data_IF_953503682821
#
_entry.id   IF_953503682821
#
_cell.length_a   1.000
_cell.length_b   1.000
_cell.length_c   1.000
_cell.angle_alpha   90.00
_cell.angle_beta   90.00
_cell.angle_gamma   90.00
#
_symmetry.space_group_name_H-M   'P 1'
#
loop_
_entity.id
_entity.type
_entity.pdbx_description
1 polymer ?
#
# COMPACT_ATOMS: atom_id res chain seq x y z
N UNK A 1 11.17 24.21 -28.57
CA UNK A 1 12.13 23.33 -27.47
C UNK A 1 11.18 23.84 -26.30
N UNK A 2 10.90 23.08 -25.52
CA UNK A 2 10.19 23.60 -24.25
C UNK A 2 11.24 24.36 -23.36
N UNK A 3 10.78 25.48 -22.90
CA UNK A 3 12.02 26.44 -22.44
C UNK A 3 11.67 25.93 -21.09
N UNK A 4 13.38 25.65 -20.21
CA UNK A 4 13.97 25.41 -19.13
C UNK A 4 13.78 26.56 -18.46
N UNK A 5 12.70 26.83 -17.16
CA UNK A 5 12.83 28.08 -16.55
C UNK A 5 13.79 27.97 -15.32
N UNK A 6 13.74 28.44 -14.35
CA UNK A 6 14.32 28.40 -13.07
C UNK A 6 13.12 29.02 -12.67
N UNK A 7 13.32 27.91 -11.51
CA UNK A 7 12.28 27.68 -9.91
C UNK A 7 12.88 28.34 -8.99
N UNK A 8 13.15 29.01 -8.42
CA UNK A 8 14.26 29.17 -7.19
C UNK A 8 13.74 27.90 -5.88
N UNK A 9 14.36 27.48 -5.44
CA UNK A 9 16.10 27.05 -5.34
C UNK A 9 16.37 26.05 -6.93
N UNK A 10 15.37 25.76 -7.64
CA UNK A 10 15.23 24.94 -8.67
C UNK A 10 15.16 25.37 -9.93
N UNK A 11 15.40 24.25 -10.92
CA UNK A 11 15.14 24.64 -12.61
C UNK A 11 13.52 23.76 -12.47
N UNK A 12 13.05 24.01 -13.67
CA UNK A 12 11.53 23.25 -14.17
C UNK A 12 11.55 23.58 -15.80
N UNK A 13 10.70 22.31 -16.00
CA UNK A 13 10.48 22.60 -17.49
C UNK A 13 7.94 22.25 -17.45
N UNK A 14 8.52 23.56 -18.47
CA UNK A 14 6.59 23.38 -18.74
C UNK A 14 6.20 21.74 -18.81
N UNK A 15 4.98 21.34 -18.61
CA UNK A 15 4.36 20.39 -18.91
C UNK A 15 3.90 20.49 -20.43
N UNK A 16 3.76 19.31 -20.67
CA UNK A 16 3.05 19.43 -22.24
C UNK A 16 1.40 18.89 -22.20
N UNK A 17 1.18 18.66 -20.53
CA UNK A 17 0.27 18.07 -20.19
C UNK A 17 -0.47 18.91 -19.18
N UNK A 18 -1.97 19.54 -19.27
CA UNK A 18 -2.84 20.40 -18.30
C UNK A 18 -2.89 19.67 -16.98
N UNK A 19 -2.23 19.52 -15.73
CA UNK A 19 -2.39 18.95 -14.93
C UNK A 19 -3.96 18.84 -14.11
N UNK A 20 -4.42 19.69 -14.64
CA UNK A 20 -6.61 19.43 -14.15
C UNK A 20 -7.22 18.22 -15.02
N UNK A 21 -6.03 17.60 -15.52
CA UNK A 21 -7.19 16.15 -15.72
C UNK A 21 -6.57 15.18 -14.45
N UNK A 22 -5.70 15.02 -14.65
CA UNK A 22 -4.38 14.58 -13.52
C UNK A 22 -4.88 14.72 -11.98
N UNK A 23 -5.45 15.82 -11.88
CA UNK A 23 -6.28 16.17 -10.62
C UNK A 23 -7.28 16.20 -10.19
N UNK A 24 -8.35 16.30 -11.01
CA UNK A 24 -9.28 15.18 -11.46
C UNK A 24 -9.08 13.75 -10.90
N UNK A 25 -8.74 13.10 -11.86
CA UNK A 25 -8.58 11.90 -11.61
C UNK A 25 -7.74 11.16 -10.46
N UNK A 26 -6.70 12.00 -9.86
CA UNK A 26 -6.49 11.73 -8.34
C UNK A 26 -7.73 12.32 -7.08
N UNK A 27 -8.65 13.08 -7.27
CA UNK A 27 -9.16 13.38 -6.71
C UNK A 27 -10.77 12.44 -6.42
N UNK A 28 -10.84 11.86 -7.73
CA UNK A 28 -11.92 10.76 -7.99
C UNK A 28 -11.42 9.29 -7.17
N UNK A 29 -10.50 9.15 -7.39
CA UNK A 29 -9.20 7.89 -7.17
C UNK A 29 -9.32 7.80 -5.42
N UNK A 30 -9.25 9.27 -4.43
CA UNK A 30 -9.85 9.64 -3.46
C UNK A 30 -10.59 9.07 -2.89
N UNK A 31 -11.88 9.63 -3.60
CA UNK A 31 -13.44 9.52 -3.26
C UNK A 31 -13.47 8.16 -3.19
N UNK A 32 -13.33 7.24 -4.84
CA UNK A 32 -13.44 6.08 -4.96
C UNK A 32 -12.52 5.51 -3.46
N UNK A 33 -11.52 5.12 -3.45
CA UNK A 33 -10.89 4.70 -1.76
C UNK A 33 -12.01 4.74 -0.70
N UNK A 34 -12.26 6.03 -0.50
CA UNK A 34 -12.94 6.24 0.73
C UNK A 34 -14.04 5.59 0.93
N UNK A 35 -15.16 5.66 -0.69
CA UNK A 35 -16.47 4.78 -0.67
C UNK A 35 -16.30 3.24 -0.83
N UNK A 36 -14.69 2.81 -1.60
CA UNK A 36 -14.64 1.36 -1.19
C UNK A 36 -14.18 0.97 0.12
N UNK A 37 -13.68 1.74 1.10
CA UNK A 37 -13.45 1.48 2.35
C UNK A 37 -14.92 1.54 3.35
N UNK A 38 -15.49 2.40 3.04
CA UNK A 38 -16.87 2.35 3.82
C UNK A 38 -17.88 1.13 2.98
N UNK A 39 -18.13 0.96 2.34
CA UNK A 39 -18.59 0.06 1.85
C UNK A 39 -18.20 -1.00 1.81
N UNK A 40 -16.97 -1.37 1.69
CA UNK A 40 -16.46 -3.16 1.93
C UNK A 40 -15.89 -3.65 3.22
N UNK A 41 -15.27 -2.16 3.82
CA UNK A 41 -14.66 -2.02 4.79
C UNK A 41 -15.56 -2.16 6.39
N UNK A 42 -16.59 -1.37 6.24
CA UNK A 42 -17.61 -0.99 7.46
C UNK A 42 -18.56 -1.69 6.61
N UNK A 43 -19.36 -1.34 6.39
CA UNK A 43 -20.65 -2.19 5.85
C UNK A 43 -20.70 -3.43 5.52
N UNK A 44 -19.57 -4.13 4.91
CA UNK A 44 -19.19 -5.52 4.48
C UNK A 44 -18.60 -6.47 5.87
N UNK A 45 -18.46 -4.99 6.70
CA UNK A 45 -17.72 -5.43 8.47
C UNK A 45 -16.56 -6.24 7.80
N UNK A 46 -15.65 -6.16 6.72
CA UNK A 46 -14.38 -6.47 6.54
C UNK A 46 -13.44 -5.58 7.69
N UNK A 47 -13.21 -4.54 7.95
CA UNK A 47 -12.58 -4.31 9.15
C UNK A 47 -12.54 -4.79 10.07
N UNK A 48 -13.89 -5.18 10.43
CA UNK A 48 -13.69 -5.78 11.85
C UNK A 48 -14.35 -7.27 11.81
N UNK A 49 -13.39 -8.05 10.84
CA UNK A 49 -12.68 -9.81 10.23
C UNK A 49 -11.47 -9.74 10.18
N UNK A 50 -11.16 -8.75 10.38
CA UNK A 50 -9.64 -8.82 10.24
C UNK A 50 -8.95 -8.29 11.20
N UNK A 51 -9.62 -9.22 12.85
CA UNK A 51 -8.63 -9.75 13.81
C UNK A 51 -9.57 -11.34 13.86
N UNK A 52 -10.32 -11.77 12.96
CA UNK A 52 -11.21 -12.88 13.36
C UNK A 52 -10.40 -14.19 12.52
N UNK A 53 -9.59 -14.40 12.24
CA UNK A 53 -8.57 -15.70 12.04
C UNK A 53 -8.81 -16.32 13.66
N UNK A 54 -8.95 -15.41 14.43
CA UNK A 54 -8.65 -15.90 16.13
C UNK A 54 -9.85 -15.50 17.05
N UNK A 55 -11.00 -14.61 16.74
CA UNK A 55 -12.04 -14.68 17.96
C UNK A 55 -12.82 -13.78 17.34
N UNK A 56 -14.34 -14.97 17.08
CA UNK A 56 -15.78 -14.45 17.07
C UNK A 56 -16.06 -14.51 18.27
N UNK A 57 -16.26 -13.11 18.84
CA UNK A 57 -17.11 -12.52 20.04
C UNK A 57 -18.84 -11.95 19.75
N UNK A 58 -20.08 -12.53 20.04
CA UNK A 58 -21.37 -12.14 19.60
C UNK A 58 -21.06 -10.60 19.63
N UNK A 59 -21.68 -9.55 18.54
CA UNK A 59 -21.80 -8.23 18.37
C UNK A 59 -22.56 -7.45 19.60
N UNK A 60 -23.70 -7.72 19.69
CA UNK A 60 -24.62 -7.16 20.73
C UNK A 60 -24.18 -7.17 22.26
N UNK A 61 -23.52 -8.21 22.81
CA UNK A 61 -22.47 -8.01 23.74
C UNK A 61 -21.77 -7.18 23.87
N UNK A 62 -20.71 -7.15 22.72
CA UNK A 62 -19.79 -6.19 22.71
C UNK A 62 -19.73 -4.55 22.56
N UNK A 63 -21.02 -3.72 21.90
CA UNK A 63 -21.07 -2.55 21.34
C UNK A 63 -21.78 -2.48 23.44
N UNK A 64 -22.84 -3.03 23.77
CA UNK A 64 -23.72 -3.00 24.93
C UNK A 64 -22.63 -2.81 26.21
N UNK A 65 -21.81 -3.95 26.27
CA UNK A 65 -20.54 -3.52 27.34
C UNK A 65 -19.30 -2.89 27.55
N UNK A 66 -18.92 -2.86 26.33
CA UNK A 66 -17.21 -2.66 26.28
C UNK A 66 -16.82 -1.18 25.26
N UNK A 67 -18.36 -0.70 24.40
CA UNK A 67 -18.01 0.68 23.12
C UNK A 67 -18.72 1.38 23.87
N UNK A 68 -19.45 1.26 24.30
CA UNK A 68 -20.25 2.21 25.14
C UNK A 68 -20.20 3.19 26.72
N UNK A 69 -19.25 2.54 27.41
CA UNK A 69 -18.74 3.16 28.61
C UNK A 69 -17.16 3.50 28.49
N UNK A 70 -16.73 3.58 26.72
CA UNK A 70 -14.70 4.13 26.91
C UNK A 70 -14.75 5.15 26.27
N UNK A 71 -13.85 6.64 26.59
CA UNK A 71 -13.72 7.52 25.92
C UNK A 71 -13.43 7.35 24.51
N UNK A 72 -13.69 8.25 23.62
CA UNK A 72 -13.24 8.64 22.20
C UNK A 72 -11.91 8.23 21.93
N UNK A 73 -11.31 7.99 21.38
CA UNK A 73 -9.76 8.02 21.04
C UNK A 73 -9.50 9.36 20.39
N UNK A 74 -8.91 10.12 20.41
CA UNK A 74 -8.54 11.41 20.93
C UNK A 74 -7.17 11.16 18.95
N UNK A 75 -7.44 12.21 18.38
CA UNK A 75 -6.97 12.25 16.99
C UNK A 75 -5.16 12.36 17.44
N UNK A 76 -4.07 12.53 18.50
CA UNK A 76 -3.03 12.59 18.21
C UNK A 76 -2.60 10.90 18.55
N UNK A 77 -3.60 10.36 19.49
CA UNK A 77 -3.53 9.04 19.52
C UNK A 77 -3.64 7.83 18.93
N UNK A 78 -4.35 8.51 17.58
CA UNK A 78 -4.78 7.68 16.17
C UNK A 78 -3.23 7.86 15.72
N UNK A 79 -2.51 9.06 15.61
CA UNK A 79 -1.55 9.60 14.92
C UNK A 79 -0.34 8.88 15.55
N UNK A 80 -0.13 8.65 16.83
CA UNK A 80 1.20 8.19 17.63
C UNK A 80 1.26 6.73 17.35
N UNK A 81 -0.10 5.71 17.14
CA UNK A 81 -0.33 4.28 17.07
C UNK A 81 0.25 4.05 15.61
N UNK A 82 -0.46 5.58 14.71
CA UNK A 82 -0.10 4.69 12.89
C UNK A 82 1.15 4.89 12.67
N UNK A 83 2.10 5.81 13.29
CA UNK A 83 3.36 6.01 13.65
C UNK A 83 4.23 4.49 13.82
N UNK A 84 3.86 3.61 15.20
CA UNK A 84 4.74 3.07 16.12
C UNK A 84 3.87 2.10 15.15
N UNK A 85 2.65 1.26 14.40
CA UNK A 85 2.39 0.87 13.75
C UNK A 85 3.14 0.76 12.41
N UNK A 86 3.58 1.80 11.56
CA UNK A 86 4.12 1.87 10.30
C UNK A 86 5.72 1.60 10.81
N UNK A 87 6.80 1.97 12.14
CA UNK A 87 8.00 1.74 12.23
C UNK A 87 8.08 0.60 13.28
N UNK A 88 6.97 0.09 14.04
CA UNK A 88 7.33 -1.19 14.66
C UNK A 88 7.13 -2.42 13.83
N UNK A 89 5.86 -2.40 13.71
CA UNK A 89 5.39 -3.53 13.63
C UNK A 89 5.54 -3.88 11.82
N UNK A 90 4.92 -3.07 10.96
CA UNK A 90 5.44 -3.15 9.35
C UNK A 90 7.16 -3.49 9.67
N UNK A 91 8.14 -2.76 9.96
CA UNK A 91 9.13 -3.17 10.19
C UNK A 91 9.46 -4.80 10.35
N UNK A 92 9.01 -4.97 11.83
CA UNK A 92 8.97 -6.50 12.45
C UNK A 92 8.53 -7.59 11.38
N UNK A 93 7.27 -6.86 10.84
CA UNK A 93 6.43 -7.85 9.67
C UNK A 93 5.94 -8.51 10.94
N UNK A 94 5.20 -7.75 11.65
CA UNK A 94 4.26 -8.74 12.64
C UNK A 94 2.82 -8.74 12.65
N UNK A 95 2.88 -7.85 11.31
CA UNK A 95 1.13 -7.90 11.05
C UNK A 95 1.31 -8.48 9.54
N UNK A 96 1.96 -8.92 8.69
CA UNK A 96 1.95 -9.44 7.18
C UNK A 96 2.39 -10.64 7.46
N UNK A 97 2.53 -11.46 8.23
CA UNK A 97 2.97 -13.08 8.29
C UNK A 97 2.18 -13.49 7.21
N UNK A 98 2.35 -13.44 6.09
CA UNK A 98 2.12 -14.44 4.99
C UNK A 98 3.56 -15.26 4.89
N UNK A 99 4.12 -15.27 5.65
CA UNK A 99 5.21 -16.26 5.39
C UNK A 99 5.34 -17.84 5.42
N UNK A 100 4.26 -17.59 6.27
CA UNK A 100 4.59 -19.53 6.03
C UNK A 100 3.23 -19.95 4.92
N UNK A 101 3.73 -21.39 4.55
CA UNK A 101 3.04 -22.11 3.36
C UNK A 101 1.48 -22.17 3.84
N UNK A 102 0.78 -23.38 3.77
CA UNK A 102 -0.47 -23.52 4.19
C UNK A 102 -0.95 -23.88 5.86
N UNK A 103 0.24 -24.28 6.41
CA UNK A 103 0.85 -24.01 7.73
C UNK A 103 1.60 -22.95 8.22
N UNK A 104 1.33 -23.02 9.53
CA UNK A 104 2.53 -22.68 10.49
C UNK A 104 3.62 -23.21 10.74
N UNK A 105 2.97 -24.32 10.64
CA UNK A 105 4.31 -25.69 10.97
C UNK A 105 4.92 -25.57 9.51
N UNK A 106 5.19 -25.27 8.35
CA UNK A 106 5.70 -25.59 7.34
C UNK A 106 6.64 -24.83 7.03
N UNK A 107 7.87 -25.67 6.57
CA UNK A 107 9.12 -25.10 6.42
C UNK A 107 9.64 -24.36 5.09
N UNK A 108 9.06 -23.60 4.90
CA UNK A 108 9.16 -22.32 3.42
C UNK A 108 10.82 -21.97 3.71
N UNK A 109 11.17 -22.44 3.00
CA UNK A 109 12.72 -22.69 2.54
C UNK A 109 12.95 -20.83 1.69
N UNK A 110 11.81 -20.21 1.15
CA UNK A 110 11.99 -18.88 0.98
C UNK A 110 11.87 -18.35 1.63
N UNK A 111 11.29 -18.34 3.10
CA UNK A 111 10.42 -16.84 4.00
C UNK A 111 11.55 -15.26 3.72
N UNK A 112 12.56 -16.16 4.00
CA UNK A 112 13.60 -14.65 4.54
C UNK A 112 13.32 -13.92 2.94
N UNK A 113 13.17 -14.23 2.27
CA UNK A 113 13.12 -13.68 0.88
C UNK A 113 12.20 -13.31 0.37
N UNK A 114 10.53 -13.50 0.59
CA UNK A 114 9.08 -13.49 1.16
C UNK A 114 9.48 -12.15 1.80
N UNK A 115 9.96 -12.38 2.88
CA UNK A 115 9.89 -11.23 3.99
C UNK A 115 10.41 -9.59 3.57
N UNK A 116 12.14 -9.94 3.19
CA UNK A 116 12.50 -9.16 2.25
C UNK A 116 11.81 -8.30 1.50
N UNK A 117 11.13 -8.78 0.58
CA UNK A 117 10.37 -9.00 -0.78
C UNK A 117 9.14 -7.71 -0.28
N UNK A 118 8.42 -8.23 0.67
CA UNK A 118 7.42 -7.22 1.33
C UNK A 118 7.51 -5.85 2.13
N UNK A 119 8.94 -6.23 2.92
CA UNK A 119 9.34 -5.02 3.30
C UNK A 119 9.38 -4.00 2.59
N UNK A 120 10.30 -4.34 1.13
CA UNK A 120 10.94 -3.78 -0.21
C UNK A 120 9.53 -2.97 -0.66
N UNK A 121 9.09 -3.70 -0.78
CA UNK A 121 7.36 -2.96 -1.46
C UNK A 121 6.88 -2.03 -0.67
N UNK A 122 6.25 -2.67 0.96
CA UNK A 122 6.04 -1.22 1.64
C UNK A 122 6.51 -0.09 1.77
N UNK A 123 7.88 -0.16 1.64
CA UNK A 123 8.94 0.79 2.25
C UNK A 123 8.52 1.49 0.64
N UNK A 124 8.96 0.95 -0.64
CA UNK A 124 8.52 1.45 -1.64
C UNK A 124 7.12 2.40 -1.62
N UNK A 125 6.01 1.70 -1.38
CA UNK A 125 4.70 2.77 -1.30
C UNK A 125 5.21 3.99 0.05
N UNK A 126 5.70 3.58 0.88
CA UNK A 126 6.14 4.98 2.05
C UNK A 126 6.78 5.77 1.18
N UNK A 127 7.51 5.60 0.89
CA UNK A 127 8.84 6.28 -0.15
C UNK A 127 7.88 7.18 -1.21
N UNK A 128 7.19 6.25 -2.30
CA UNK A 128 6.16 7.17 -3.09
C UNK A 128 5.21 7.96 -2.78
N UNK A 129 4.51 7.40 -1.30
CA UNK A 129 3.47 8.46 -0.54
C UNK A 129 4.41 9.83 -0.34
N UNK A 130 5.36 9.97 0.46
CA UNK A 130 6.29 10.72 0.94
C UNK A 130 6.59 11.89 -0.48
N UNK A 131 7.07 11.08 -1.62
CA UNK A 131 7.41 11.90 -2.96
C UNK A 131 6.11 12.46 -3.75
N UNK A 132 4.95 11.90 -3.68
CA UNK A 132 3.94 12.46 -4.37
C UNK A 132 3.86 13.71 -3.71
N UNK A 133 3.58 13.62 -2.18
CA UNK A 133 2.71 14.96 -1.12
C UNK A 133 4.05 15.60 -1.05
N UNK A 134 5.27 15.41 -1.43
CA UNK A 134 6.00 16.89 -1.06
C UNK A 134 6.22 17.04 -2.49
N UNK A 135 5.82 16.60 -3.89
CA UNK A 135 5.73 17.04 -5.32
C UNK A 135 4.75 17.55 -5.40
N UNK A 136 3.52 17.16 -4.71
CA UNK A 136 2.07 17.95 -4.88
C UNK A 136 2.04 19.51 -3.94
N UNK A 137 3.01 19.75 -3.04
CA UNK A 137 3.19 20.93 -1.78
C UNK A 137 4.12 21.87 -2.49
N UNK A 138 4.68 21.42 -3.34
CA UNK A 138 6.03 22.19 -3.71
C UNK A 138 7.09 22.37 -5.45
N UNK A 139 5.78 21.77 -5.70
CA UNK A 139 5.87 21.69 -7.03
C UNK A 139 5.09 22.52 -7.56
N UNK A 140 5.31 24.03 -8.23
CA UNK A 140 4.60 24.69 -9.19
C UNK A 140 3.73 24.30 -9.87
N UNK A 141 1.83 24.61 -10.16
CA UNK A 141 1.50 23.81 -11.04
C UNK A 141 1.46 23.87 -12.42
N UNK A 142 1.51 22.78 -13.44
CA UNK A 142 1.67 22.60 -14.69
C UNK A 142 3.32 22.72 -15.00
N UNK A 143 4.02 22.81 -14.07
CA UNK A 143 5.21 22.86 -14.19
C UNK A 143 6.49 21.21 -13.24
N UNK A 144 7.30 20.86 -13.91
CA UNK A 144 8.69 20.15 -13.61
C UNK A 144 9.14 20.32 -13.22
N UNK A 145 9.65 20.16 -11.91
CA UNK A 145 10.99 20.22 -11.03
C UNK A 145 12.20 19.08 -11.88
N UNK A 146 12.93 19.70 -12.47
CA UNK A 146 14.11 18.83 -13.10
C UNK A 146 15.32 17.81 -11.68
N UNK A 147 15.31 18.93 -10.86
CA UNK A 147 16.44 18.87 -10.41
C UNK A 147 16.25 17.11 -9.20
N UNK A 148 17.39 16.58 -9.55
CA UNK A 148 17.36 15.34 -9.04
C UNK A 148 17.38 14.83 -7.54
N UNK A 149 18.24 16.16 -6.94
CA UNK A 149 18.52 16.09 -5.28
C UNK A 149 17.34 16.68 -4.81
N UNK A 150 16.07 16.87 -5.23
CA UNK A 150 14.89 17.65 -4.99
C UNK A 150 14.29 16.14 -3.98
N UNK A 151 13.86 16.71 -2.53
CA UNK A 151 13.36 15.51 -1.82
C UNK A 151 12.47 15.20 -2.61
N UNK A 152 11.63 14.92 -3.61
CA UNK A 152 10.42 14.55 -3.90
C UNK A 152 10.75 13.44 -4.79
N UNK A 153 11.82 14.19 -5.97
CA UNK A 153 12.96 12.99 -6.56
C UNK A 153 13.67 11.74 -6.04
N UNK A 154 14.08 11.95 -5.45
CA UNK A 154 14.65 11.23 -4.35
C UNK A 154 14.17 10.09 -3.73
N UNK A 155 12.94 10.76 -3.10
CA UNK A 155 11.97 9.16 -2.79
C UNK A 155 11.10 9.04 -3.44
N UNK A 156 10.96 9.31 -4.53
CA UNK A 156 10.18 8.88 -5.32
C UNK A 156 10.71 7.45 -6.21
N UNK A 157 12.53 7.71 -6.60
CA UNK A 157 13.32 7.20 -6.72
C UNK A 157 13.89 6.18 -6.47
N UNK A 158 13.56 6.16 -5.09
CA UNK A 158 14.15 5.40 -4.03
C UNK A 158 13.02 4.29 -3.75
N UNK A 159 11.77 5.16 -3.91
CA UNK A 159 10.92 4.21 -3.58
C UNK A 159 9.93 3.30 -5.15
N UNK A 160 10.46 3.79 -6.02
CA UNK A 160 10.43 3.14 -7.03
C UNK A 160 11.67 1.68 -7.59
N UNK A 161 12.69 2.27 -6.92
CA UNK A 161 14.09 1.12 -6.61
C UNK A 161 13.49 -0.03 -5.76
N UNK A 162 12.81 0.26 -4.71
CA UNK A 162 12.30 -0.51 -3.51
C UNK A 162 11.09 -1.36 -3.78
N UNK A 163 10.03 -1.01 -5.17
CA UNK A 163 9.25 -1.55 -5.50
C UNK A 163 9.55 -2.31 -6.83
N UNK A 164 10.53 -2.16 -7.42
CA UNK A 164 11.02 -3.05 -8.72
C UNK A 164 11.75 -4.71 -8.19
N UNK A 165 12.80 -4.17 -6.91
CA UNK A 165 13.37 -4.87 -7.07
C UNK A 165 12.21 -5.68 -5.88
N UNK A 166 11.77 -5.34 -4.68
CA UNK A 166 10.53 -5.94 -3.54
C UNK A 166 9.78 -6.87 -4.90
N UNK A 167 9.21 -6.46 -5.84
CA UNK A 167 8.08 -7.14 -6.86
C UNK A 167 9.02 -8.25 -7.45
N UNK A 168 10.20 -7.89 -8.24
CA UNK A 168 10.93 -8.50 -8.84
C UNK A 168 11.54 -10.08 -8.05
N UNK A 169 11.25 -9.67 -6.54
CA UNK A 169 11.86 -10.74 -5.54
C UNK A 169 10.74 -12.08 -5.22
N UNK A 170 9.95 -11.10 -4.43
CA UNK A 170 8.81 -11.77 -4.80
C UNK A 170 8.12 -12.77 -5.88
N UNK A 171 8.09 -12.08 -7.33
CA UNK A 171 7.72 -12.99 -8.34
C UNK A 171 8.54 -14.11 -8.68
N UNK A 172 9.82 -13.70 -8.35
CA UNK A 172 11.33 -15.13 -8.02
C UNK A 172 10.96 -15.97 -7.17
N UNK A 173 10.86 -15.83 -6.37
CA UNK A 173 10.49 -16.97 -4.91
C UNK A 173 9.50 -17.60 -5.83
N UNK A 174 7.98 -16.63 -6.04
CA UNK A 174 6.66 -17.37 -6.04
C UNK A 174 6.61 -18.45 -7.11
N UNK A 175 7.71 -18.12 -8.76
CA UNK A 175 8.25 -19.03 -9.07
C UNK A 175 8.99 -20.15 -9.17
N UNK A 176 9.68 -20.33 -8.21
CA UNK A 176 10.37 -21.65 -6.75
C UNK A 176 9.42 -22.24 -6.09
N UNK A 177 8.52 -21.38 -5.79
CA UNK A 177 7.81 -22.61 -4.95
C UNK A 177 6.22 -23.09 -5.78
N UNK A 178 5.62 -22.66 -6.46
CA UNK A 178 4.66 -22.94 -7.27
C UNK A 178 5.03 -24.33 -8.29
N UNK A 179 5.90 -24.50 -8.64
CA UNK A 179 6.68 -25.34 -9.33
C UNK A 179 5.74 -25.21 -10.90
N UNK A 180 5.68 -24.32 -11.83
CA UNK A 180 5.26 -24.38 -12.70
C UNK A 180 4.88 -25.32 -13.99
N UNK A 181 5.35 -26.24 -13.59
CA UNK A 181 5.37 -27.30 -14.38
C UNK A 181 3.82 -27.83 -14.99
N UNK A 182 2.66 -27.29 -14.43
CA UNK A 182 1.56 -27.42 -15.09
C UNK A 182 0.95 -25.89 -15.56
N UNK A 183 1.09 -25.42 -16.30
CA UNK A 183 0.56 -24.08 -17.15
C UNK A 183 -0.31 -23.50 -17.10
N UNK A 184 -1.32 -23.52 -16.10
CA UNK A 184 -2.38 -23.55 -16.11
C UNK A 184 -2.07 -22.07 -15.00
N UNK A 185 -2.24 -21.25 -15.78
CA UNK A 185 -2.52 -19.57 -15.75
C UNK A 185 -2.08 -19.11 -14.15
N UNK A 186 -1.33 -17.52 -14.51
CA UNK A 186 -1.01 -16.95 -13.84
C UNK A 186 -2.32 -16.30 -13.06
N UNK A 187 -2.10 -16.61 -11.82
CA UNK A 187 -3.83 -16.09 -10.76
C UNK A 187 -3.57 -14.48 -10.54
N UNK A 188 -3.84 -13.91 -12.17
CA UNK A 188 -3.45 -12.11 -12.70
C UNK A 188 -4.50 -11.50 -11.63
N UNK A 189 -5.32 -12.14 -10.92
CA UNK A 189 -6.66 -11.22 -9.91
C UNK A 189 -6.50 -11.76 -8.64
N UNK A 190 -5.51 -13.00 -7.88
CA UNK A 190 -5.27 -13.34 -7.41
C UNK A 190 -4.20 -13.06 -6.33
N UNK A 191 -3.09 -14.07 -5.88
CA UNK A 191 -2.26 -13.51 -5.63
C UNK A 191 -0.62 -12.98 -6.06
N UNK A 192 -1.07 -12.80 -7.39
CA UNK A 192 -0.08 -12.59 -8.33
C UNK A 192 -0.14 -11.22 -8.40
N UNK A 193 -1.29 -10.25 -8.85
CA UNK A 193 -1.98 -9.25 -9.47
C UNK A 193 -0.77 -7.99 -8.35
N UNK A 194 -0.87 -8.27 -7.17
CA UNK A 194 -0.35 -7.60 -6.35
C UNK A 194 1.45 -7.00 -6.61
N UNK A 195 2.20 -7.74 -6.70
CA UNK A 195 3.51 -7.77 -7.14
C UNK A 195 3.81 -7.54 -8.50
N UNK A 196 2.75 -7.66 -9.32
CA UNK A 196 2.73 -7.40 -10.92
C UNK A 196 2.55 -5.83 -10.92
N UNK A 197 1.29 -5.47 -10.39
CA UNK A 197 1.18 -4.36 -10.68
C UNK A 197 1.90 -3.02 -9.33
N UNK A 198 2.63 -3.64 -8.45
CA UNK A 198 3.65 -2.95 -8.26
C UNK A 198 4.61 -3.08 -8.77
N UNK A 199 5.16 -3.47 -9.62
CA UNK A 199 6.53 -3.73 -10.62
C UNK A 199 6.23 -2.58 -11.50
N UNK A 200 4.92 -2.93 -12.68
CA UNK A 200 5.08 -1.85 -12.95
C UNK A 200 4.27 -0.32 -12.87
N UNK A 201 4.10 -0.19 -11.89
CA UNK A 201 3.93 1.32 -10.86
C UNK A 201 5.49 1.42 -10.96
N UNK A 202 6.32 0.82 -10.38
CA UNK A 202 7.65 0.93 -10.31
C UNK A 202 8.64 1.28 -11.49
N UNK A 203 8.69 0.64 -12.70
CA UNK A 203 8.73 0.30 -14.32
C UNK A 203 8.07 1.92 -14.94
N UNK A 204 6.80 2.11 -14.80
CA UNK A 204 6.42 3.00 -15.15
C UNK A 204 6.81 4.71 -15.03
N UNK A 205 6.84 4.64 -13.12
CA UNK A 205 7.77 5.96 -12.59
C UNK A 205 9.24 6.16 -13.29
N UNK A 206 9.95 5.24 -13.64
CA UNK A 206 11.07 5.46 -14.02
C UNK A 206 11.42 5.81 -16.06
N UNK A 207 10.23 5.34 -16.50
CA UNK A 207 9.66 5.43 -17.52
C UNK A 207 9.33 7.14 -17.77
N UNK A 208 8.46 7.07 -16.71
CA UNK A 208 7.93 9.05 -16.70
C UNK A 208 9.47 9.53 -16.48
N UNK A 209 10.39 9.26 -15.23
CA UNK A 209 11.71 10.59 -15.43
C UNK A 209 12.13 10.32 -16.40
N UNK A 210 12.16 8.92 -17.20
CA UNK A 210 12.81 9.32 -18.74
C UNK A 210 12.53 10.31 -19.17
N UNK A 211 10.96 10.20 -19.62
CA UNK A 211 10.60 10.44 -20.47
C UNK A 211 10.93 12.32 -20.32
N UNK A 212 10.75 13.08 -18.61
CA UNK A 212 10.53 14.25 -18.56
C UNK A 212 12.51 14.69 -19.09
N UNK A 213 13.30 13.56 -18.55
CA UNK A 213 14.48 14.19 -18.73
C UNK A 213 14.71 14.35 -20.98
N UNK A 214 13.83 13.08 -21.12
CA UNK A 214 13.73 13.39 -22.92
C UNK A 214 12.99 14.72 -23.09
N UNK A 215 12.24 15.14 -22.49
CA UNK A 215 11.73 16.59 -22.99
C UNK A 215 12.31 17.56 -22.76
N UNK A 216 13.17 17.64 -21.56
CA UNK A 216 14.18 18.83 -20.91
C UNK A 216 15.10 19.22 -21.74
N UNK A 217 15.63 17.75 -22.19
CA UNK A 217 16.60 18.04 -23.59
C UNK A 217 16.55 18.19 -24.95
N UNK A 218 15.11 18.24 -25.34
CA UNK A 218 14.48 18.62 -26.68
C UNK A 218 14.86 17.23 -27.61
N UNK A 219 14.77 15.67 -27.08
CA UNK A 219 15.07 14.68 -27.95
C UNK A 219 13.85 14.73 -28.81
N UNK A 220 14.37 14.23 -30.22
CA UNK A 220 13.09 13.55 -31.06
C UNK A 220 11.85 13.20 -30.46
N UNK A 221 10.47 13.72 -30.80
CA UNK A 221 9.71 12.62 -30.30
C UNK A 221 9.16 12.68 -29.09
N UNK A 222 10.09 13.72 -28.02
CA UNK A 222 9.84 13.41 -26.80
C UNK A 222 8.31 14.20 -26.15
N UNK A 223 7.66 15.13 -26.70
CA UNK A 223 6.54 15.21 -26.37
C UNK A 223 5.71 14.18 -26.12
N UNK A 224 5.73 13.71 -27.65
CA UNK A 224 4.61 12.24 -27.12
C UNK A 224 5.12 11.28 -26.35
N UNK A 225 6.20 10.84 -26.54
CA UNK A 225 6.55 10.37 -25.40
C UNK A 225 6.40 10.58 -23.63
N UNK A 226 6.47 11.73 -23.59
CA UNK A 226 6.18 12.27 -21.93
C UNK A 226 4.97 12.70 -22.25
N UNK A 227 3.79 12.55 -22.84
CA UNK A 227 2.57 12.75 -23.06
C UNK A 227 2.02 11.14 -22.85
N UNK A 228 2.26 10.05 -23.49
CA UNK A 228 2.07 9.14 -23.08
C UNK A 228 2.87 8.34 -21.92
N UNK A 229 4.00 8.86 -21.01
CA UNK A 229 4.84 8.03 -19.93
C UNK A 229 3.63 8.79 -19.15
N UNK A 230 3.44 10.05 -18.63
CA UNK A 230 2.27 10.68 -17.93
C UNK A 230 0.95 9.92 -17.67
N UNK A 231 0.23 9.74 -19.24
CA UNK A 231 -0.94 9.16 -18.99
C UNK A 231 -0.60 7.57 -18.30
N UNK A 232 -0.15 6.92 -19.07
CA UNK A 232 0.28 5.70 -18.35
C UNK A 232 0.90 5.16 -17.47
N UNK A 233 1.31 6.35 -16.64
CA UNK A 233 1.79 6.30 -14.80
C UNK A 233 0.35 6.48 -14.56
N UNK A 234 0.03 7.78 -14.51
CA UNK A 234 -1.39 7.92 -13.99
C UNK A 234 -2.34 7.06 -14.01
N UNK A 235 -3.17 6.27 -14.69
CA UNK A 235 -3.96 5.26 -15.22
C UNK A 235 -3.31 4.51 -14.31
N UNK A 236 -2.10 3.82 -14.45
CA UNK A 236 -2.01 2.69 -13.95
C UNK A 236 -1.54 2.47 -12.28
N UNK A 237 -1.93 4.24 -12.03
CA UNK A 237 -1.63 4.56 -10.42
C UNK A 237 -3.09 4.36 -9.93
N UNK A 238 -3.83 4.99 -10.65
CA UNK A 238 -5.59 4.77 -10.33
C UNK A 238 -6.06 3.56 -10.73
N UNK A 239 -5.65 2.55 -11.76
CA UNK A 239 -6.18 1.04 -11.33
C UNK A 239 -5.70 0.59 -10.35
N UNK A 240 -4.54 0.88 -9.64
CA UNK A 240 -3.86 0.00 -8.64
C UNK A 240 -4.60 0.42 -7.55
N UNK A 241 -5.14 1.88 -7.26
CA UNK A 241 -5.89 1.52 -5.97
C UNK A 241 -7.50 1.41 -6.30
N UNK A 242 -7.52 1.74 -7.64
CA UNK A 242 -9.21 0.78 -7.75
C UNK A 242 -9.62 -0.71 -7.50
N UNK A 243 -8.56 -1.10 -8.15
CA UNK A 243 -8.75 -2.90 -7.80
C UNK A 243 -8.13 -3.39 -6.57
N UNK A 244 -7.29 -2.51 -5.54
CA UNK A 244 -6.60 -2.99 -4.45
C UNK A 244 -7.56 -3.47 -3.65
N UNK A 245 -8.77 -2.33 -3.39
CA UNK A 245 -9.76 -3.35 -2.29
C UNK A 245 -10.46 -4.20 -3.38
N UNK A 246 -10.20 -4.79 -4.55
CA UNK A 246 -11.31 -5.63 -5.25
C UNK A 246 -10.18 -7.39 -5.41
N UNK A 247 -8.96 -7.25 -4.90
CA UNK A 247 -7.73 -7.76 -5.11
C UNK A 247 -7.90 -8.64 -3.25
N UNK A 248 -7.21 -9.72 -3.05
CA UNK A 248 -6.89 -10.21 -1.64
C UNK A 248 -5.59 -8.82 -1.06
N UNK A 249 -5.66 -8.25 -1.71
CA UNK A 249 -4.11 -7.44 -1.41
C UNK A 249 -5.24 -6.41 -0.25
N UNK A 250 -6.18 -6.25 -0.01
CA UNK A 250 -7.12 -5.23 1.08
C UNK A 250 -7.13 -5.63 2.27
N UNK A 251 -6.92 -7.04 2.29
CA UNK A 251 -5.94 -7.27 3.89
C UNK A 251 -5.11 -6.19 4.55
N UNK A 252 -4.09 -5.70 3.70
CA UNK A 252 -2.86 -5.40 4.08
C UNK A 252 -3.88 -4.34 4.71
N UNK A 253 -4.88 -3.36 4.29
CA UNK A 253 -4.78 -1.80 4.78
C UNK A 253 -5.96 -2.11 5.54
N UNK A 254 -6.97 -3.35 6.16
CA UNK A 254 -7.74 -3.56 7.03
C UNK A 254 -6.77 -3.86 8.46
N UNK A 255 -5.76 -4.90 7.82
CA UNK A 255 -4.49 -4.99 9.25
C UNK A 255 -4.01 -4.10 9.88
N UNK A 256 -3.60 -3.08 9.25
CA UNK A 256 -3.04 -1.85 9.23
C UNK A 256 -3.63 -0.95 10.58
N UNK A 257 -4.95 -0.92 9.95
CA UNK A 257 -5.98 0.07 10.78
C UNK A 257 -6.69 -0.66 12.12
N UNK A 258 -6.54 -2.05 11.87
CA UNK A 258 -7.31 -2.86 13.01
C UNK A 258 -5.50 -2.74 13.90
N UNK A 259 -4.52 -3.04 13.73
CA UNK A 259 -3.33 -2.70 14.32
C UNK A 259 -2.78 -0.93 15.12
N UNK A 260 -3.31 -0.36 14.51
CA UNK A 260 -3.49 1.27 14.65
C UNK A 260 -4.56 1.42 15.97
N UNK A 261 -5.23 0.30 15.63
CA UNK A 261 -6.45 0.31 16.71
C UNK A 261 -5.69 -0.01 18.05
N UNK A 262 -5.66 -1.29 17.95
CA UNK A 262 -4.77 -2.12 18.98
C UNK A 262 -4.04 -1.60 19.84
N UNK A 263 -3.31 -0.78 18.94
CA UNK A 263 -2.81 0.42 19.98
C UNK A 263 -3.16 1.55 20.66
N UNK A 264 -4.04 2.26 19.92
CA UNK A 264 -4.94 3.11 20.91
C UNK A 264 -5.42 3.13 21.58
N UNK A 265 -6.45 1.61 21.77
CA UNK A 265 -6.99 1.03 22.79
C UNK A 265 -6.26 0.35 23.75
N UNK A 266 -5.52 -0.48 23.52
CA UNK A 266 -4.25 -0.42 24.84
C UNK A 266 -3.51 -0.15 25.40
N UNK A 267 -3.01 1.38 25.21
CA UNK A 267 -2.63 2.41 26.28
C UNK A 267 -3.69 3.27 26.50
N UNK A 268 -5.32 2.80 26.31
CA UNK A 268 -6.56 3.48 27.30
C UNK A 268 -6.91 2.37 27.98
N UNK A 269 -6.87 1.18 27.95
CA UNK A 269 -7.49 0.05 28.88
C UNK A 269 -6.62 -0.66 29.39
N UNK A 270 -5.28 -0.21 29.40
CA UNK A 270 -4.26 -1.42 30.20
C UNK A 270 -4.82 -2.60 29.73
N UNK A 271 -4.55 -3.72 30.81
CA UNK A 271 -4.69 -4.75 30.46
C UNK A 271 -5.93 -5.66 30.64
N UNK A 272 -6.79 -4.19 30.07
CA UNK A 272 -8.42 -4.88 30.20
C UNK A 272 -8.96 -3.94 28.62
N UNK A 273 -7.87 -4.64 27.98
CA UNK A 273 -8.14 -4.13 26.06
C UNK A 273 -9.27 -4.94 25.51
N UNK A 274 -9.57 -3.72 24.60
CA UNK A 274 -11.14 -4.59 24.02
C UNK A 274 -10.85 -5.44 23.25
N UNK A 275 -9.54 -5.80 23.13
CA UNK A 275 -9.04 -6.99 21.99
C UNK A 275 -9.09 -8.44 22.97
N UNK A 276 -9.67 -9.47 22.42
CA UNK A 276 -9.43 -10.12 23.11
C UNK A 276 -7.72 -11.43 22.97
N UNK A 277 -7.23 -11.64 24.48
CA UNK A 277 -6.08 -12.11 24.52
C UNK A 277 -5.58 -12.91 23.47
N UNK A 278 -4.13 -12.86 23.15
CA UNK A 278 -3.57 -13.49 21.74
C UNK A 278 -3.43 -14.72 21.95
N UNK A 279 -3.66 -15.01 23.68
CA UNK A 279 -3.77 -17.04 24.04
C UNK A 279 -5.16 -17.48 23.63
N UNK A 280 -6.16 -17.00 23.11
CA UNK A 280 -7.90 -17.21 22.83
C UNK A 280 -7.50 -17.93 21.54
N UNK A 281 -7.95 -19.61 21.86
CA UNK A 281 -8.11 -20.10 20.42
C UNK A 281 -8.77 -19.70 19.76
N UNK A 282 -8.98 -19.79 17.92
CA UNK A 282 -9.40 -19.33 16.89
C UNK A 282 -11.17 -20.31 17.11
N UNK A 283 -12.04 -18.97 16.98
CA UNK A 283 -13.44 -20.06 17.21
C UNK A 283 -14.06 -19.60 15.82
N UNK A 284 -14.96 -20.26 15.60
CA UNK A 284 -16.23 -20.56 14.26
C UNK A 284 -17.29 -19.17 14.77
N UNK A 285 -18.33 -19.23 13.55
CA UNK A 285 -19.77 -18.80 14.03
C UNK A 285 -20.64 -19.23 15.03
N UNK A 286 -20.33 -20.24 15.63
CA UNK A 286 -21.12 -20.81 16.70
C UNK A 286 -20.37 -20.80 17.88
N UNK A 287 -19.03 -20.17 18.01
CA UNK A 287 -18.02 -20.24 19.24
C UNK A 287 -17.39 -21.67 19.30
N UNK A 288 -17.86 -22.83 18.41
CA UNK A 288 -16.70 -23.98 18.36
C UNK A 288 -15.33 -23.43 18.44
N UNK A 289 -14.25 -24.02 18.83
CA UNK A 289 -12.64 -23.84 18.57
C UNK A 289 -12.23 -24.52 17.14
N UNK A 290 -11.79 -23.66 16.48
CA UNK A 290 -11.49 -23.76 14.84
C UNK A 290 -9.95 -24.21 14.97
N UNK A 291 -9.99 -25.96 14.50
CA UNK A 291 -8.87 -26.81 14.50
C UNK A 291 -7.48 -26.07 13.65
N UNK A 292 -6.54 -26.02 14.11
CA UNK A 292 -5.44 -25.66 13.53
C UNK A 292 -5.51 -26.96 11.96
N UNK A 293 -5.69 -26.21 11.05
CA UNK A 293 -6.07 -27.13 9.82
C UNK A 293 -6.51 -26.67 8.40
N UNK A 294 -7.45 -25.87 8.44
CA UNK A 294 -8.26 -25.45 7.73
C UNK A 294 -8.14 -24.28 6.99
#
# INVERSE_FOLDING_TARGET
MPAVVSCPPYTCVESPVGWGVIDALAAITVVWIIFTFLYKGVRGRNVARYPQIHMLIPYPEWDKKLLAEKPAIGAGRAVAAFFKTLFVDVLAMGILRCEYGRSEREVVRTRTAKRAAKLLMVWGFVFAGISTTLAYLMFPHDMIVLDLYHPARIFGMLGGAFMIVGALMWLSVRYKEVSYGGMRWWDLIGADYLPIVILLLGISGFTLQAAILAWAYGWPGAAAFLTVAIHFHAVLVAAFFWLFFWTKADHIVYRIFWRIYDYADKELAGPNTRLPPTTLKPLNRTGKEIQPGY
#
